data_IF_270262526311
#
_entry.id   IF_270262526311
#
_cell.length_a   1.000
_cell.length_b   1.000
_cell.length_c   1.000
_cell.angle_alpha   90.00
_cell.angle_beta   90.00
_cell.angle_gamma   90.00
#
_symmetry.space_group_name_H-M   'P 1'
#
loop_
_entity.id
_entity.type
_entity.pdbx_description
1 polymer ?
#
# COMPACT_ATOMS: atom_id res chain seq x y z
N UNK A 1 -17.00 -20.96 6.39
CA UNK A 1 -18.11 -21.33 5.80
C UNK A 1 -19.68 -21.45 6.89
N UNK A 2 -18.97 -22.19 7.77
CA UNK A 2 -20.13 -22.37 8.44
C UNK A 2 -20.73 -21.59 10.01
N UNK A 3 -20.30 -20.55 10.22
CA UNK A 3 -20.79 -19.92 11.41
C UNK A 3 -22.01 -18.25 11.33
N UNK A 4 -21.81 -18.23 9.89
CA UNK A 4 -22.80 -16.84 9.12
C UNK A 4 -24.17 -17.00 9.03
N UNK A 5 -24.90 -18.34 8.82
CA UNK A 5 -26.36 -18.22 8.92
C UNK A 5 -26.97 -17.29 8.23
N UNK A 6 -28.47 -16.94 9.12
CA UNK A 6 -28.98 -15.93 8.50
C UNK A 6 -29.18 -14.44 9.06
N UNK A 7 -27.42 -14.38 8.84
CA UNK A 7 -26.73 -12.51 9.83
C UNK A 7 -26.50 -11.75 8.38
N UNK A 8 -26.80 -11.05 8.60
CA UNK A 8 -26.60 -9.35 7.59
C UNK A 8 -25.13 -8.94 8.17
N UNK A 9 -24.15 -8.96 6.60
CA UNK A 9 -23.45 -8.43 6.34
C UNK A 9 -23.24 -7.20 6.71
N UNK A 10 -22.48 -6.35 8.10
CA UNK A 10 -22.29 -4.43 7.42
C UNK A 10 -20.52 -4.53 7.26
N UNK A 11 -20.43 -4.17 6.01
CA UNK A 11 -18.78 -3.62 5.90
C UNK A 11 -18.59 -2.16 5.96
N UNK A 12 -18.17 -1.30 6.59
CA UNK A 12 -17.58 -0.53 7.04
C UNK A 12 -16.72 -0.31 6.42
N UNK A 13 -16.80 1.51 5.63
CA UNK A 13 -14.88 1.71 5.07
C UNK A 13 -14.67 0.69 3.55
N UNK A 14 -15.80 0.41 3.12
CA UNK A 14 -15.84 -0.63 1.89
C UNK A 14 -14.90 -0.38 0.74
N UNK A 15 -14.02 1.28 0.72
CA UNK A 15 -12.87 1.66 -0.10
C UNK A 15 -11.73 0.59 0.18
N UNK A 16 -11.80 0.71 1.84
CA UNK A 16 -10.88 0.12 2.08
C UNK A 16 -10.29 -1.65 1.82
N UNK A 17 -11.93 -1.99 1.69
CA UNK A 17 -12.25 -3.61 1.24
C UNK A 17 -11.01 -4.82 1.06
N UNK A 18 -10.78 -4.34 -0.18
CA UNK A 18 -9.43 -4.99 -1.25
C UNK A 18 -8.29 -4.52 -0.31
N UNK A 19 -8.00 -3.75 -0.07
CA UNK A 19 -6.62 -3.75 0.60
C UNK A 19 -6.52 -4.34 1.99
N UNK A 20 -8.42 -4.15 3.08
CA UNK A 20 -7.53 -5.07 4.08
C UNK A 20 -7.48 -6.29 4.23
N UNK A 21 -8.66 -6.91 3.04
CA UNK A 21 -8.91 -8.75 2.51
C UNK A 21 -7.20 -8.82 2.34
N UNK A 22 -6.52 -7.97 1.14
CA UNK A 22 -5.62 -8.52 0.66
C UNK A 22 -4.00 -8.71 2.14
N UNK A 23 -4.29 -7.90 2.90
CA UNK A 23 -3.06 -8.09 3.60
C UNK A 23 -3.95 -9.17 5.01
N UNK A 24 -5.07 -9.42 5.04
CA UNK A 24 -5.22 -10.64 5.79
C UNK A 24 -5.29 -11.59 5.27
N UNK A 25 -5.40 -11.96 3.69
CA UNK A 25 -5.53 -13.04 3.41
C UNK A 25 -3.44 -13.42 2.74
N UNK A 26 -2.95 -12.38 2.66
CA UNK A 26 -1.80 -12.79 2.32
C UNK A 26 -1.05 -13.79 3.48
N UNK A 27 0.40 -14.58 3.12
CA UNK A 27 0.88 -15.29 3.97
C UNK A 27 2.07 -14.92 3.72
N UNK A 28 2.58 -14.84 4.87
CA UNK A 28 4.22 -14.38 5.14
C UNK A 28 4.69 -15.85 5.36
N UNK A 29 5.57 -16.29 4.83
CA UNK A 29 7.09 -17.16 5.42
C UNK A 29 7.87 -16.50 5.95
N UNK A 30 8.24 -17.05 7.17
CA UNK A 30 9.73 -16.41 7.96
C UNK A 30 10.55 -17.97 8.12
N UNK A 31 11.82 -17.17 8.59
CA UNK A 31 12.88 -18.41 8.75
C UNK A 31 12.02 -19.25 10.05
N UNK A 32 11.42 -19.12 10.80
CA UNK A 32 11.05 -20.34 11.76
C UNK A 32 9.86 -21.07 11.35
N UNK A 33 9.23 -20.41 10.63
CA UNK A 33 8.35 -21.34 9.91
C UNK A 33 9.27 -22.39 9.27
N UNK A 34 10.01 -22.10 8.22
CA UNK A 34 10.78 -23.38 8.04
C UNK A 34 11.59 -24.40 8.73
N UNK A 35 11.43 -23.72 10.36
CA UNK A 35 12.44 -24.87 11.43
C UNK A 35 10.84 -25.23 12.05
N UNK A 36 9.90 -25.09 11.54
CA UNK A 36 8.43 -25.83 12.20
C UNK A 36 8.50 -26.88 10.95
N UNK A 37 8.42 -26.64 9.96
CA UNK A 37 8.03 -27.31 8.33
C UNK A 37 9.21 -28.59 8.77
N UNK A 38 10.44 -28.49 8.76
CA UNK A 38 11.69 -29.21 9.15
C UNK A 38 11.31 -30.37 10.30
N UNK A 39 10.98 -29.91 11.10
CA UNK A 39 10.62 -30.90 12.63
C UNK A 39 9.15 -31.20 12.42
N UNK A 40 7.91 -30.57 11.71
CA UNK A 40 7.18 -30.96 11.15
C UNK A 40 6.86 -32.68 10.09
N UNK A 41 8.13 -32.24 9.04
CA UNK A 41 8.48 -33.47 8.39
C UNK A 41 10.21 -33.90 8.20
N UNK A 42 10.19 -34.95 8.96
CA UNK A 42 11.52 -34.86 9.44
C UNK A 42 12.50 -36.16 8.18
N UNK A 43 11.66 -36.68 7.74
CA UNK A 43 11.62 -37.45 6.15
C UNK A 43 12.49 -36.20 5.01
N UNK A 44 11.55 -35.28 4.89
CA UNK A 44 12.03 -33.91 4.14
C UNK A 44 12.88 -33.36 4.80
N UNK A 45 13.38 -33.41 5.66
CA UNK A 45 14.32 -32.25 6.11
C UNK A 45 15.37 -32.12 5.65
N UNK A 46 16.40 -33.10 5.00
CA UNK A 46 17.18 -32.57 3.91
C UNK A 46 16.75 -31.89 2.68
N UNK A 47 15.61 -32.21 1.74
CA UNK A 47 15.64 -31.66 0.44
C UNK A 47 15.07 -30.45 1.04
N UNK A 48 14.42 -30.33 1.82
CA UNK A 48 13.50 -28.84 2.50
C UNK A 48 15.12 -28.03 3.12
N UNK A 49 15.79 -28.25 3.64
CA UNK A 49 17.68 -27.42 3.43
C UNK A 49 18.11 -27.32 2.70
N UNK A 50 18.28 -28.36 1.56
CA UNK A 50 18.83 -28.44 0.12
C UNK A 50 17.80 -26.60 -0.69
N UNK A 51 16.76 -26.87 -0.66
CA UNK A 51 16.00 -26.06 -1.41
C UNK A 51 15.75 -25.02 -0.54
N UNK A 52 15.74 -24.48 0.85
CA UNK A 52 15.98 -23.29 1.27
C UNK A 52 17.25 -22.65 1.17
N UNK A 53 18.20 -23.90 1.17
CA UNK A 53 19.71 -22.59 0.79
C UNK A 53 19.74 -22.19 -1.01
N UNK A 54 19.71 -23.23 -1.69
CA UNK A 54 19.18 -22.74 -3.46
C UNK A 54 18.42 -21.28 -3.32
N UNK A 55 17.27 -21.24 -2.72
CA UNK A 55 16.46 -20.15 -2.90
C UNK A 55 17.41 -19.07 -2.32
N UNK A 56 17.69 -19.32 -1.16
CA UNK A 56 18.56 -18.27 -0.60
C UNK A 56 19.96 -17.52 -1.32
N UNK A 57 20.34 -18.28 -2.05
CA UNK A 57 21.88 -18.06 -2.75
C UNK A 57 21.30 -17.62 -3.73
N UNK A 58 19.97 -18.15 -4.24
CA UNK A 58 19.79 -17.49 -5.77
C UNK A 58 19.04 -15.77 -5.35
N UNK A 59 18.21 -15.24 -3.97
CA UNK A 59 17.89 -14.05 -3.83
C UNK A 59 18.89 -13.32 -3.66
N UNK A 60 20.03 -13.48 -3.09
CA UNK A 60 21.14 -12.40 -2.11
C UNK A 60 22.15 -12.53 -3.48
N UNK A 61 22.00 -13.66 -4.12
CA UNK A 61 22.79 -13.17 -5.35
C UNK A 61 22.85 -12.66 -6.56
N UNK A 62 21.32 -11.88 -6.63
CA UNK A 62 20.81 -11.43 -7.59
C UNK A 62 19.93 -9.98 -6.62
N UNK A 63 19.96 -9.93 -5.60
CA UNK A 63 20.04 -8.96 -5.05
C UNK A 63 20.87 -8.04 -4.96
N UNK A 64 20.72 -6.70 -5.61
CA UNK A 64 21.65 -5.44 -4.93
C UNK A 64 21.70 -5.10 -3.61
N UNK A 65 22.37 -4.46 -2.81
CA UNK A 65 22.81 -4.01 -0.95
C UNK A 65 21.24 -3.09 -1.32
N UNK A 66 20.64 -2.67 -2.07
CA UNK A 66 19.74 -1.64 -1.76
C UNK A 66 18.31 -2.07 -2.08
N UNK A 67 18.06 -3.72 -2.64
CA UNK A 67 16.84 -4.48 -2.75
C UNK A 67 16.29 -4.80 -1.20
N UNK A 68 15.57 -4.21 -1.13
CA UNK A 68 14.68 -4.87 -0.35
C UNK A 68 13.39 -5.61 -0.18
N UNK A 69 13.06 -5.86 -1.84
CA UNK A 69 12.05 -6.49 -2.21
C UNK A 69 12.48 -7.08 -2.95
N UNK A 70 12.48 -8.46 -3.78
CA UNK A 70 12.47 -9.44 -4.88
C UNK A 70 11.34 -9.78 -5.50
N UNK A 71 10.68 -9.76 -6.56
CA UNK A 71 10.06 -10.70 -7.13
C UNK A 71 10.45 -12.56 -7.35
N UNK A 72 9.75 -13.33 -6.64
CA UNK A 72 10.23 -14.49 -7.27
C UNK A 72 10.25 -15.04 -7.98
N UNK A 73 11.49 -16.26 -8.96
CA UNK A 73 11.35 -17.07 -9.81
C UNK A 73 10.21 -18.57 -9.72
N UNK A 74 9.47 -18.24 -10.55
CA UNK A 74 8.50 -19.09 -10.83
C UNK A 74 8.71 -20.71 -10.26
N UNK A 75 10.22 -20.69 -11.47
CA UNK A 75 10.95 -22.51 -11.13
C UNK A 75 11.39 -22.62 -9.50
N UNK A 76 11.95 -21.77 -8.92
CA UNK A 76 12.06 -21.90 -7.39
C UNK A 76 10.90 -22.28 -6.38
N UNK A 77 9.59 -21.20 -6.73
CA UNK A 77 8.53 -21.32 -5.76
C UNK A 77 7.65 -22.61 -6.14
N UNK A 78 7.95 -22.69 -7.69
CA UNK A 78 6.91 -24.47 -7.90
C UNK A 78 7.63 -25.20 -7.35
N UNK A 79 9.07 -25.60 -7.25
CA UNK A 79 9.85 -26.88 -7.01
C UNK A 79 9.20 -27.13 -5.53
N UNK A 80 9.15 -25.78 -4.63
CA UNK A 80 8.72 -26.04 -3.20
C UNK A 80 7.41 -26.77 -3.19
N UNK A 81 6.83 -25.82 -3.52
CA UNK A 81 5.19 -26.37 -4.07
C UNK A 81 5.04 -27.54 -4.18
N UNK A 82 5.73 -28.67 -5.35
CA UNK A 82 5.84 -29.85 -5.36
C UNK A 82 6.28 -30.97 -4.39
N UNK A 83 7.08 -29.93 -3.72
CA UNK A 83 7.98 -31.00 -2.66
C UNK A 83 6.64 -30.62 -1.49
N UNK A 84 5.91 -29.77 -1.20
CA UNK A 84 4.72 -29.10 -0.13
C UNK A 84 3.61 -30.49 -0.63
N UNK A 85 3.59 -30.87 -1.84
CA UNK A 85 2.10 -31.78 -2.25
C UNK A 85 2.51 -33.12 -1.78
N UNK A 86 4.27 -33.31 -1.98
CA UNK A 86 3.84 -34.53 -1.63
C UNK A 86 4.29 -35.22 0.06
N UNK A 87 4.10 -33.84 0.53
CA UNK A 87 3.95 -34.37 2.55
C UNK A 87 2.86 -34.54 3.03
N UNK A 88 2.06 -35.38 3.27
CA UNK A 88 1.16 -35.25 3.94
C UNK A 88 0.46 -34.44 5.13
N UNK A 89 0.97 -34.00 5.92
CA UNK A 89 0.80 -33.21 6.92
C UNK A 89 1.72 -31.97 7.59
N UNK A 90 2.08 -31.16 6.37
CA UNK A 90 2.25 -29.89 6.22
C UNK A 90 1.69 -28.61 7.27
N UNK A 91 2.40 -28.15 8.46
CA UNK A 91 2.10 -26.96 9.06
C UNK A 91 1.36 -25.99 8.27
N UNK A 92 0.38 -25.38 8.93
CA UNK A 92 0.16 -23.87 8.55
C UNK A 92 1.34 -23.00 8.80
N UNK A 93 1.80 -22.16 8.17
CA UNK A 93 0.70 -21.68 6.50
C UNK A 93 1.10 -22.66 5.65
N UNK A 94 1.84 -23.56 5.59
CA UNK A 94 2.59 -24.45 4.49
C UNK A 94 1.30 -24.92 3.69
N UNK A 95 0.60 -25.23 4.75
CA UNK A 95 -0.75 -26.19 4.02
C UNK A 95 -1.99 -25.28 3.35
N UNK A 96 -1.68 -24.19 3.32
CA UNK A 96 -2.00 -22.83 2.61
C UNK A 96 -1.78 -22.42 1.06
N UNK A 97 -0.65 -22.68 1.23
CA UNK A 97 0.19 -21.86 0.11
C UNK A 97 0.08 -23.27 -1.44
N UNK A 98 -0.18 -24.94 -0.65
CA UNK A 98 -0.41 -25.51 -1.43
C UNK A 98 -1.79 -25.49 -2.21
N UNK A 99 -2.85 -25.04 -1.74
CA UNK A 99 -3.92 -24.39 -2.23
C UNK A 99 -4.13 -23.23 -3.02
N UNK A 100 -2.73 -22.36 -3.05
CA UNK A 100 -3.24 -21.40 -3.95
C UNK A 100 -2.93 -21.62 -5.54
N UNK A 101 -3.32 -20.79 -6.55
CA UNK A 101 -3.49 -20.87 -8.00
C UNK A 101 -2.58 -20.12 -7.89
N UNK A 102 -0.89 -20.22 -8.57
CA UNK A 102 0.46 -18.81 -8.62
C UNK A 102 0.00 -18.15 -9.42
N UNK A 103 -1.16 -18.26 -10.02
CA UNK A 103 -2.05 -17.20 -11.22
C UNK A 103 -2.62 -15.78 -10.73
N UNK A 104 -3.23 -16.36 -9.84
CA UNK A 104 -4.17 -15.23 -9.05
C UNK A 104 -3.44 -14.68 -8.11
N UNK A 105 -2.03 -15.27 -7.62
CA UNK A 105 -1.01 -14.32 -6.01
C UNK A 105 -0.09 -14.29 -6.51
N UNK A 106 0.39 -12.47 -6.21
CA UNK A 106 1.75 -12.08 -5.92
C UNK A 106 2.62 -12.62 -5.13
N UNK A 107 4.07 -12.54 -5.24
CA UNK A 107 4.99 -13.66 -5.04
C UNK A 107 6.31 -12.93 -4.74
N UNK A 108 6.76 -12.75 -3.86
CA UNK A 108 8.14 -11.73 -3.72
C UNK A 108 8.78 -12.04 -2.35
N UNK A 109 10.29 -11.87 -2.25
CA UNK A 109 10.80 -12.26 -1.33
C UNK A 109 11.29 -10.55 -0.60
N UNK A 110 10.87 -10.46 0.73
CA UNK A 110 11.27 -9.30 1.81
C UNK A 110 13.16 -9.74 1.95
N UNK A 111 13.85 -8.96 1.86
CA UNK A 111 15.59 -9.06 2.26
C UNK A 111 15.58 -8.05 3.42
N UNK A 112 16.36 -8.63 4.21
CA UNK A 112 17.39 -8.35 5.23
C UNK A 112 18.74 -8.96 4.88
N UNK A 113 19.40 -7.86 4.58
CA UNK A 113 20.51 -8.15 4.19
C UNK A 113 21.69 -7.57 5.00
N UNK A 114 20.88 -7.12 6.60
CA UNK A 114 22.03 -7.04 7.58
C UNK A 114 21.88 -8.67 7.82
N UNK A 115 21.14 -8.69 8.30
CA UNK A 115 20.73 -10.43 9.31
C UNK A 115 21.10 -11.66 8.01
N UNK A 116 21.41 -11.38 6.85
CA UNK A 116 20.93 -12.10 5.48
C UNK A 116 19.70 -13.13 5.83
N UNK A 117 18.68 -12.59 6.04
CA UNK A 117 17.27 -13.04 6.24
C UNK A 117 16.32 -13.08 5.30
N UNK A 118 15.29 -13.50 4.79
CA UNK A 118 14.22 -13.58 3.95
C UNK A 118 13.18 -13.74 3.89
N UNK A 119 12.30 -12.95 3.77
CA UNK A 119 10.43 -13.87 4.05
C UNK A 119 10.35 -14.32 2.68
N UNK A 120 9.45 -14.94 2.85
CA UNK A 120 8.41 -14.89 1.30
C UNK A 120 6.67 -14.86 1.69
N UNK A 121 6.60 -13.72 0.85
CA UNK A 121 5.59 -13.32 0.71
C UNK A 121 4.29 -13.63 -0.12
N UNK A 122 2.85 -14.01 -0.38
CA UNK A 122 2.13 -14.33 -1.02
C UNK A 122 0.96 -12.91 -0.17
N UNK A 123 0.60 -12.49 -2.18
CA UNK A 123 -1.10 -12.12 -1.61
C UNK A 123 -1.75 -12.45 -2.95
N UNK A 124 -2.80 -12.31 -2.50
CA UNK A 124 -4.36 -12.40 -3.78
C UNK A 124 -3.77 -11.23 -4.92
N UNK A 125 -3.93 -11.35 -6.01
CA UNK A 125 -3.69 -9.79 -6.78
C UNK A 125 -5.63 -9.63 -6.83
N UNK A 126 -6.28 -10.01 -7.06
CA UNK A 126 -7.79 -9.84 -6.49
C UNK A 126 -8.55 -10.59 -5.00
N UNK A 127 -8.70 -9.82 -4.33
CA UNK A 127 -9.11 -10.49 -3.27
C UNK A 127 -10.66 -11.00 -2.66
N UNK A 128 -11.40 -9.70 -3.76
CA UNK A 128 -12.79 -9.67 -3.86
C UNK A 128 -13.34 -10.79 -4.48
N UNK A 129 -12.47 -11.55 -5.50
CA UNK A 129 -13.08 -12.99 -6.17
C UNK A 129 -13.18 -13.75 -5.35
N UNK A 130 -12.09 -14.14 -3.88
CA UNK A 130 -12.10 -15.02 -2.71
C UNK A 130 -13.73 -14.85 -2.14
N UNK A 131 -14.20 -13.90 -2.07
CA UNK A 131 -15.47 -13.55 -0.96
C UNK A 131 -16.72 -13.08 -2.04
N UNK A 132 -16.28 -12.79 -3.38
CA UNK A 132 -17.26 -12.53 -4.01
C UNK A 132 -19.04 -13.39 -3.77
N UNK A 133 -18.53 -14.91 -3.94
CA UNK A 133 -19.95 -15.73 -3.69
C UNK A 133 -20.59 -15.75 -2.23
N UNK A 134 -19.69 -15.55 -1.37
CA UNK A 134 -20.16 -14.91 0.00
C UNK A 134 -20.83 -13.35 0.46
N UNK A 135 -20.25 -12.41 -0.33
CA UNK A 135 -21.00 -11.04 -0.44
C UNK A 135 -22.26 -11.49 -1.43
N UNK A 136 -22.24 -11.80 -2.17
CA UNK A 136 -23.66 -12.99 -2.75
C UNK A 136 -24.53 -13.22 -2.14
N UNK A 137 -23.99 -14.31 -1.50
CA UNK A 137 -25.53 -15.19 -0.78
C UNK A 137 -25.51 -14.51 0.74
N UNK A 138 -25.39 -13.41 1.06
CA UNK A 138 -25.58 -12.83 2.46
C UNK A 138 -26.08 -11.51 2.19
N UNK A 139 -27.18 -10.86 2.75
CA UNK A 139 -27.62 -9.63 2.34
C UNK A 139 -26.74 -8.75 3.44
N UNK A 140 -25.84 -8.05 2.74
CA UNK A 140 -24.84 -6.96 3.09
C UNK A 140 -25.35 -5.67 2.74
N UNK A 141 -24.69 -4.55 3.94
CA UNK A 141 -24.87 -3.44 3.64
C UNK A 141 -23.22 -2.81 3.93
N UNK A 142 -23.02 -1.94 2.67
CA UNK A 142 -21.25 -1.70 2.27
C UNK A 142 -21.14 0.14 2.59
N UNK A 143 -20.91 0.61 3.67
CA UNK A 143 -20.81 2.16 3.54
C UNK A 143 -19.54 2.58 3.03
N UNK A 144 -19.25 3.14 2.10
CA UNK A 144 -18.50 4.27 1.36
C UNK A 144 -18.03 5.73 2.24
N UNK A 145 -17.13 6.35 2.77
CA UNK A 145 -16.84 7.80 2.83
C UNK A 145 -16.67 8.46 1.33
N UNK A 146 -16.03 7.43 0.43
CA UNK A 146 -15.68 8.53 -0.62
C UNK A 146 -16.74 8.03 -1.91
N UNK A 147 -17.81 8.53 -2.23
CA UNK A 147 -18.88 8.65 -2.64
C UNK A 147 -19.22 7.78 -4.03
N UNK A 148 -18.13 8.44 -5.05
CA UNK A 148 -17.70 8.04 -6.38
C UNK A 148 -16.52 7.47 -7.13
N UNK A 149 -16.40 6.23 -6.59
CA UNK A 149 -14.83 5.01 -6.62
C UNK A 149 -15.06 4.33 -7.56
N UNK A 150 -14.72 5.10 -9.00
CA UNK A 150 -14.47 3.90 -9.80
C UNK A 150 -13.46 2.66 -9.83
N UNK A 151 -12.63 2.94 -8.85
CA UNK A 151 -11.81 1.71 -8.23
C UNK A 151 -12.97 0.45 -7.74
N UNK A 152 -13.93 1.20 -6.80
CA UNK A 152 -14.58 0.10 -6.82
C UNK A 152 -15.70 -0.44 -7.53
N UNK A 153 -15.83 -0.10 -8.75
CA UNK A 153 -17.29 -0.11 -9.49
C UNK A 153 -16.22 -0.98 -10.39
N UNK A 154 -15.06 -0.83 -10.62
CA UNK A 154 -14.30 -2.14 -11.84
C UNK A 154 -14.14 -3.29 -10.53
N UNK A 155 -13.68 -3.12 -9.28
CA UNK A 155 -13.32 -4.56 -8.68
C UNK A 155 -14.22 -4.68 -8.55
N UNK A 156 -15.65 -4.66 -8.48
CA UNK A 156 -16.91 -5.00 -8.02
C UNK A 156 -17.59 -5.46 -9.51
N UNK A 157 -16.95 -5.25 -10.75
CA UNK A 157 -17.41 -5.68 -11.77
C UNK A 157 -16.50 -6.83 -12.17
N UNK A 158 -15.65 -6.77 -11.86
CA UNK A 158 -14.35 -8.11 -11.79
C UNK A 158 -14.99 -8.81 -10.90
N UNK A 159 -15.30 -8.89 -9.84
CA UNK A 159 -15.48 -9.63 -8.77
C UNK A 159 -16.83 -10.10 -9.11
N UNK A 160 -17.69 -9.91 -9.69
CA UNK A 160 -19.27 -10.25 -10.22
C UNK A 160 -19.87 -9.88 -8.99
N UNK A 161 -19.77 -8.74 -8.25
CA UNK A 161 -20.39 -8.16 -7.05
C UNK A 161 -21.33 -6.96 -7.68
N UNK A 162 -22.59 -7.49 -7.74
CA UNK A 162 -23.73 -6.52 -8.31
C UNK A 162 -24.46 -5.86 -6.88
N UNK A 163 -24.65 -4.83 -6.70
CA UNK A 163 -25.49 -4.12 -5.57
C UNK A 163 -26.81 -3.86 -6.18
N UNK A 164 -27.81 -4.81 -5.12
CA UNK A 164 -29.33 -3.83 -5.24
C UNK A 164 -29.77 -2.78 -5.48
N UNK A 165 -29.32 -1.88 -4.27
CA UNK A 165 -30.09 -0.48 -4.29
C UNK A 165 -27.77 0.19 -3.72
N UNK A 166 -28.25 0.88 -4.75
CA UNK A 166 -27.00 1.88 -4.29
C UNK A 166 -27.69 3.68 -4.03
N UNK A 167 -27.38 4.05 -3.24
CA UNK A 167 -27.66 5.52 -2.68
C UNK A 167 -26.64 6.04 -2.52
N UNK A 168 -26.25 7.41 -2.41
CA UNK A 168 -25.36 8.53 -2.40
C UNK A 168 -25.37 9.48 -1.35
N UNK A 169 -25.76 9.84 -0.11
CA UNK A 169 -25.74 10.53 0.88
C UNK A 169 -25.21 11.82 0.64
N UNK A 170 -25.17 12.87 -0.32
CA UNK A 170 -23.92 14.25 -0.53
C UNK A 170 -24.57 15.61 0.51
N UNK A 171 -23.92 15.66 1.64
CA UNK A 171 -23.77 16.97 2.03
C UNK A 171 -23.40 17.69 0.81
N UNK A 172 -24.18 18.86 0.87
CA UNK A 172 -24.67 20.14 -0.39
C UNK A 172 -23.12 20.82 0.27
N UNK A 173 -22.57 21.31 1.63
CA UNK A 173 -21.86 22.17 2.48
C UNK A 173 -20.37 22.33 1.96
N UNK A 174 -20.11 20.69 1.21
CA UNK A 174 -18.62 20.58 0.87
C UNK A 174 -18.01 21.13 -0.20
N UNK A 175 -18.48 22.00 -1.11
CA UNK A 175 -18.69 22.61 -1.99
C UNK A 175 -17.51 24.14 -1.97
N UNK A 176 -16.84 24.42 -0.30
CA UNK A 176 -15.97 25.41 -0.87
C UNK A 176 -14.59 25.22 -1.58
N UNK A 177 -14.13 25.69 -2.71
CA UNK A 177 -12.98 25.61 -2.48
C UNK A 177 -11.66 25.21 -2.08
N UNK A 178 -11.35 24.47 -2.33
CA UNK A 178 -9.69 24.22 -1.23
C UNK A 178 -9.07 25.26 -2.09
N UNK A 179 -8.18 26.75 -0.99
CA UNK A 179 -6.80 27.03 -1.87
C UNK A 179 -5.85 25.88 -2.38
N UNK A 180 -5.43 25.88 -3.75
CA UNK A 180 -4.65 25.70 -4.26
C UNK A 180 -3.56 25.90 -4.74
N UNK A 181 -2.44 25.47 -3.92
CA UNK A 181 -1.08 26.23 -4.83
C UNK A 181 -0.28 24.52 -5.28
N UNK A 182 -0.17 24.89 -6.71
CA UNK A 182 0.46 24.00 -7.51
C UNK A 182 0.94 24.88 -8.46
N UNK A 183 2.52 24.82 -8.78
CA UNK A 183 3.72 25.60 -9.82
C UNK A 183 3.03 25.12 -11.36
N UNK A 184 2.94 26.08 -12.32
CA UNK A 184 3.28 25.22 -13.32
C UNK A 184 3.77 24.50 -14.27
N UNK A 185 5.37 24.69 -13.92
CA UNK A 185 6.56 24.08 -14.01
C UNK A 185 7.10 23.52 -13.25
N UNK A 186 6.62 22.07 -12.99
CA UNK A 186 7.32 21.49 -11.69
C UNK A 186 7.92 20.17 -12.85
N UNK A 187 9.18 20.02 -11.73
CA UNK A 187 10.18 19.03 -12.36
C UNK A 187 9.21 17.14 -11.96
N UNK A 188 9.49 16.44 -12.94
CA UNK A 188 8.98 15.10 -12.38
C UNK A 188 10.02 14.90 -11.69
N UNK A 189 8.85 13.52 -10.45
CA UNK A 189 9.82 12.87 -9.67
C UNK A 189 10.89 12.27 -9.81
N UNK A 190 10.81 11.06 -10.67
CA UNK A 190 12.23 10.53 -11.14
C UNK A 190 13.63 11.55 -11.99
N UNK A 191 13.45 13.08 -12.01
CA UNK A 191 14.27 13.99 -12.54
C UNK A 191 15.44 14.17 -11.37
N UNK A 192 17.09 14.28 -11.75
CA UNK A 192 17.39 14.98 -10.29
C UNK A 192 17.51 16.34 -10.19
N UNK A 193 16.56 17.26 -10.45
CA UNK A 193 16.34 18.34 -10.03
C UNK A 193 15.06 18.20 -9.03
N UNK A 194 13.97 17.19 -9.06
CA UNK A 194 13.10 17.17 -7.72
C UNK A 194 13.18 17.78 -7.10
N UNK A 195 14.37 16.94 -6.16
CA UNK A 195 14.54 17.07 -4.80
C UNK A 195 15.02 18.48 -4.37
N UNK A 196 15.74 19.22 -5.32
CA UNK A 196 16.07 20.45 -4.92
C UNK A 196 14.79 21.55 -4.94
N UNK A 197 14.20 20.95 -6.20
CA UNK A 197 12.98 22.32 -6.42
C UNK A 197 11.94 21.65 -5.64
N UNK A 198 11.29 20.51 -4.80
CA UNK A 198 10.66 20.05 -3.49
C UNK A 198 11.59 20.74 -2.56
N UNK A 199 12.52 20.98 -1.85
CA UNK A 199 13.28 21.85 -0.76
C UNK A 199 13.08 23.41 -1.27
N UNK A 200 13.23 23.88 -2.41
CA UNK A 200 12.64 25.22 -2.95
C UNK A 200 11.72 25.78 -2.73
N UNK A 201 10.77 24.98 -2.57
CA UNK A 201 9.27 25.12 -2.62
C UNK A 201 8.44 24.68 -1.45
N UNK A 202 9.17 23.90 -0.57
CA UNK A 202 8.33 23.63 0.94
C UNK A 202 9.13 24.73 1.65
N UNK A 203 10.30 25.22 1.90
CA UNK A 203 10.79 25.93 2.38
C UNK A 203 9.84 27.53 2.22
N UNK A 204 9.44 27.80 0.73
CA UNK A 204 8.83 28.54 0.35
C UNK A 204 7.70 29.15 1.32
N UNK A 205 7.11 27.80 0.99
CA UNK A 205 5.67 27.51 1.79
C UNK A 205 5.53 27.89 3.35
N UNK A 206 6.70 26.94 4.01
CA UNK A 206 6.42 27.16 5.49
C UNK A 206 7.08 28.26 6.00
N UNK A 207 7.30 29.55 5.29
CA UNK A 207 8.10 30.83 5.86
C UNK A 207 6.26 31.20 5.32
N UNK A 208 6.15 30.82 4.37
CA UNK A 208 4.88 32.23 4.01
C UNK A 208 3.47 31.71 5.24
N UNK A 209 3.61 30.57 5.70
CA UNK A 209 2.28 30.47 6.26
C UNK A 209 3.18 29.84 8.16
N UNK A 210 2.31 30.70 8.80
CA UNK A 210 2.00 30.02 10.19
C UNK A 210 1.19 28.90 10.45
N UNK A 211 1.51 28.34 11.61
CA UNK A 211 0.73 26.91 11.80
C UNK A 211 1.64 25.36 11.73
N UNK A 212 0.78 24.64 12.20
CA UNK A 212 1.11 23.19 11.60
C UNK A 212 1.12 23.10 10.02
N UNK A 213 1.89 22.31 9.35
CA UNK A 213 2.19 21.85 7.89
C UNK A 213 2.99 20.26 8.09
N UNK A 214 1.64 20.12 7.07
CA UNK A 214 2.17 18.26 6.95
C UNK A 214 2.87 18.17 5.69
N UNK A 215 3.97 17.36 5.32
CA UNK A 215 4.14 17.17 4.00
C UNK A 215 4.21 15.73 3.94
N UNK A 216 3.60 15.11 2.64
CA UNK A 216 3.07 13.67 2.16
C UNK A 216 4.54 13.33 0.94
N UNK A 217 5.29 12.18 1.36
CA UNK A 217 5.86 11.82 0.56
C UNK A 217 6.33 10.26 0.73
N UNK A 218 6.02 9.29 -0.22
CA UNK A 218 5.74 8.05 0.42
C UNK A 218 7.39 7.21 0.07
N UNK A 219 7.96 8.64 -0.85
CA UNK A 219 9.70 7.82 -0.55
C UNK A 219 10.62 7.47 0.16
N UNK A 220 11.04 6.94 0.98
CA UNK A 220 11.52 7.18 2.33
C UNK A 220 13.05 7.96 2.39
N UNK A 221 13.54 7.39 1.09
CA UNK A 221 14.92 8.43 0.90
C UNK A 221 14.64 10.24 0.59
N UNK A 222 13.91 10.05 -0.22
CA UNK A 222 13.43 11.68 -0.30
C UNK A 222 12.94 12.28 1.02
N UNK A 223 12.04 11.73 1.58
CA UNK A 223 11.62 12.26 2.78
C UNK A 223 12.43 12.13 3.56
N UNK A 224 13.10 11.59 4.26
CA UNK A 224 14.19 11.99 5.16
C UNK A 224 15.62 12.63 4.22
N UNK A 225 15.71 13.00 3.38
CA UNK A 225 16.59 13.80 3.04
C UNK A 225 16.00 15.07 3.29
N UNK A 226 15.01 15.16 2.77
CA UNK A 226 14.21 16.89 2.58
C UNK A 226 13.78 16.83 4.59
N UNK A 227 13.59 15.79 5.63
CA UNK A 227 13.47 16.46 6.39
C UNK A 227 15.04 16.84 7.12
N UNK A 228 15.91 16.34 7.13
CA UNK A 228 17.23 16.50 7.21
C UNK A 228 17.32 17.82 6.74
N UNK A 229 16.97 18.29 5.27
CA UNK A 229 17.37 19.30 4.92
C UNK A 229 16.84 20.78 5.83
N UNK A 230 15.36 20.28 5.95
CA UNK A 230 14.28 21.46 6.24
C UNK A 230 14.92 21.58 7.86
N UNK A 231 14.95 20.21 8.34
CA UNK A 231 15.39 20.45 10.02
C UNK A 231 16.76 21.32 10.41
N UNK A 232 17.91 21.40 9.30
CA UNK A 232 19.22 22.39 9.43
C UNK A 232 18.56 23.68 9.38
N UNK A 233 17.72 24.16 8.59
CA UNK A 233 16.79 25.59 8.63
C UNK A 233 16.02 26.08 9.64
N UNK A 234 15.01 25.39 9.69
CA UNK A 234 14.00 25.20 10.56
C UNK A 234 13.88 24.83 12.18
N UNK A 235 15.06 23.70 12.54
CA UNK A 235 15.73 23.67 13.57
C UNK A 235 14.46 21.87 14.39
N UNK A 236 14.04 22.38 15.60
CA UNK A 236 13.07 20.93 16.32
C UNK A 236 11.84 21.30 15.63
N UNK A 237 11.40 22.44 14.88
CA UNK A 237 9.90 22.53 14.32
C UNK A 237 9.84 21.01 13.33
N UNK A 238 10.70 21.21 12.75
CA UNK A 238 10.76 19.89 11.57
C UNK A 238 10.86 18.44 12.64
N UNK A 239 10.09 17.62 12.05
CA UNK A 239 9.89 16.32 12.87
C UNK A 239 9.37 15.36 11.51
N UNK A 240 9.60 14.25 11.87
CA UNK A 240 9.40 12.73 10.96
C UNK A 240 8.45 12.13 11.92
N UNK A 241 7.01 12.15 11.05
CA UNK A 241 6.08 11.09 11.84
C UNK A 241 5.72 10.93 13.23
N UNK A 242 5.36 12.15 13.81
CA UNK A 242 5.06 12.47 15.51
C UNK A 242 3.51 12.62 15.65
N UNK A 243 3.14 12.20 16.25
CA UNK A 243 1.46 12.99 16.88
C UNK A 243 1.62 13.90 17.61
N UNK A 244 2.85 14.04 18.56
CA UNK A 244 2.19 15.73 19.46
C UNK A 244 4.02 16.60 18.49
N UNK A 245 3.66 17.37 17.56
CA UNK A 245 4.20 18.54 16.75
C UNK A 245 3.92 19.76 18.09
N UNK A 246 4.97 20.90 17.90
CA UNK A 246 4.72 21.99 18.14
C UNK A 246 3.66 22.96 16.85
N UNK A 247 2.68 23.79 17.81
CA UNK A 247 1.69 24.82 17.15
C UNK A 247 1.83 25.21 16.14
N UNK A 248 3.45 25.27 15.72
CA UNK A 248 4.48 25.92 14.36
C UNK A 248 4.90 25.03 13.67
N UNK A 249 4.77 23.13 13.78
CA UNK A 249 5.65 22.50 13.76
C UNK A 249 5.71 22.31 12.15
N UNK A 250 6.56 21.30 11.46
CA UNK A 250 5.97 21.27 10.07
C UNK A 250 6.81 19.35 10.32
N UNK A 251 5.55 18.55 9.63
CA UNK A 251 5.65 16.99 10.20
C UNK A 251 5.86 16.47 8.65
N UNK A 252 6.86 15.60 8.70
CA UNK A 252 6.50 14.78 7.18
C UNK A 252 6.35 13.60 7.92
N UNK A 253 6.16 13.07 6.85
CA UNK A 253 4.80 11.64 6.79
C UNK A 253 4.95 11.23 5.35
N UNK A 254 4.97 9.85 5.27
CA UNK A 254 4.04 9.13 4.12
C UNK A 254 2.22 8.71 4.37
N UNK A 255 1.75 8.88 3.59
CA UNK A 255 1.00 8.60 3.15
C UNK A 255 -0.28 7.55 3.93
N UNK A 256 0.29 6.90 4.86
CA UNK A 256 -0.38 5.84 5.63
C UNK A 256 -0.52 5.87 6.33
N UNK A 257 0.65 6.35 7.15
CA UNK A 257 0.93 7.31 8.28
C UNK A 257 -0.08 8.24 8.54
N UNK A 258 -0.19 9.19 7.97
CA UNK A 258 -0.81 9.92 7.56
C UNK A 258 -2.11 9.88 7.92
N UNK A 259 -2.63 8.98 7.05
CA UNK A 259 -4.66 8.30 7.44
C UNK A 259 -4.87 7.43 8.28
N UNK A 260 -3.61 6.86 9.07
CA UNK A 260 -3.61 6.44 10.48
C UNK A 260 -4.05 7.29 11.35
N UNK A 261 -3.17 8.19 10.99
CA UNK A 261 -2.72 9.56 12.66
C UNK A 261 -3.30 10.64 12.34
N UNK A 262 -3.83 10.86 11.54
CA UNK A 262 -4.33 12.07 11.28
C UNK A 262 -5.34 12.42 12.18
N UNK A 263 -6.20 11.84 13.19
CA UNK A 263 -7.24 12.30 14.10
C UNK A 263 -6.37 12.45 15.29
N UNK A 264 -5.31 12.15 15.32
CA UNK A 264 -4.54 12.26 16.66
C UNK A 264 -3.78 13.64 16.48
N UNK A 265 -3.96 14.57 15.12
CA UNK A 265 -3.22 15.82 15.64
C UNK A 265 -4.10 16.65 15.68
N UNK A 266 -3.45 18.04 15.95
CA UNK A 266 -4.24 18.83 15.42
C UNK A 266 -4.23 19.21 13.82
N UNK A 267 -5.43 20.27 13.77
CA UNK A 267 -5.99 20.36 11.89
C UNK A 267 -5.09 21.26 12.17
N UNK A 268 -4.56 20.62 10.65
CA UNK A 268 -3.49 21.41 9.68
C UNK A 268 -3.85 22.86 9.12
N UNK A 269 -2.84 23.52 9.00
CA UNK A 269 -3.04 25.06 8.11
C UNK A 269 -2.65 24.89 6.68
N UNK A 270 -2.04 23.90 6.62
CA UNK A 270 -1.10 23.43 4.88
C UNK A 270 -0.66 22.30 4.70
N UNK A 271 -1.19 21.28 4.11
CA UNK A 271 -0.79 20.20 3.70
C UNK A 271 0.05 20.07 2.37
N UNK A 272 0.76 20.01 2.11
CA UNK A 272 2.22 20.10 0.93
C UNK A 272 2.39 18.57 0.67
N UNK A 273 1.46 18.38 -0.83
CA UNK A 273 2.10 16.79 -1.25
C UNK A 273 3.37 17.06 -2.24
N UNK A 274 4.19 15.86 -1.45
CA UNK A 274 5.37 16.37 -2.44
C UNK A 274 5.48 14.98 -2.64
N UNK A 275 5.02 14.10 -2.62
CA UNK A 275 4.75 13.09 -3.92
C UNK A 275 3.14 12.45 -4.04
N UNK A 276 2.51 12.72 -5.32
CA UNK A 276 1.29 11.75 -5.59
C UNK A 276 1.14 10.77 -4.81
N UNK A 277 -0.03 10.27 -4.34
CA UNK A 277 0.19 8.44 -3.66
C UNK A 277 -0.02 7.68 -4.49
N UNK A 278 0.45 7.74 -6.04
CA UNK A 278 0.53 6.56 -6.90
C UNK A 278 1.72 5.52 -6.49
N UNK A 279 1.31 4.46 -6.83
CA UNK A 279 2.28 3.29 -5.95
C UNK A 279 3.45 3.17 -7.13
N UNK A 280 4.30 2.84 -6.35
CA UNK A 280 5.78 2.45 -7.30
C UNK A 280 5.27 1.06 -8.10
N UNK A 281 6.06 0.62 -9.62
CA UNK A 281 6.36 -0.24 -10.17
C UNK A 281 7.56 -1.19 -9.26
N UNK A 282 8.21 -0.25 -8.39
CA UNK A 282 9.40 -1.30 -7.81
C UNK A 282 8.71 -2.26 -6.68
N UNK A 283 7.83 -1.75 -6.09
CA UNK A 283 6.91 -3.01 -5.47
C UNK A 283 6.11 -3.90 -5.96
N UNK A 284 6.55 -5.25 -5.96
CA UNK A 284 6.45 -6.90 -6.54
C UNK A 284 4.85 -6.56 -6.73
N UNK A 285 3.85 -6.59 -5.34
CA UNK A 285 2.74 -6.76 -5.46
C UNK A 285 2.27 -5.78 -6.94
N UNK A 286 2.38 -4.62 -6.92
CA UNK A 286 1.62 -3.45 -7.65
C UNK A 286 2.79 -3.87 -9.09
N UNK A 287 3.71 -4.35 -8.90
CA UNK A 287 3.95 -4.73 -10.80
C UNK A 287 3.14 -6.04 -10.89
N UNK A 288 2.73 -6.82 -9.94
CA UNK A 288 2.26 -8.19 -10.72
C UNK A 288 0.69 -7.57 -10.65
N UNK A 289 -0.11 -6.65 -10.11
CA UNK A 289 -1.07 -6.36 -10.95
C UNK A 289 -1.54 -5.95 -12.46
N UNK A 290 -0.06 -5.01 -12.30
CA UNK A 290 -0.02 -4.25 -13.61
C UNK A 290 0.40 -4.83 -14.39
N UNK A 291 1.06 -6.08 -14.20
CA UNK A 291 1.23 -7.08 -15.36
C UNK A 291 0.01 -8.12 -15.69
N UNK A 292 -0.50 -8.02 -14.94
CA UNK A 292 -2.11 -8.83 -14.34
C UNK A 292 -2.87 -7.91 -15.50
N UNK A 293 -2.85 -6.80 -15.58
CA UNK A 293 -3.69 -5.85 -16.35
C UNK A 293 -3.21 -5.60 -17.54
N UNK A 294 -2.19 -5.38 -18.14
CA UNK A 294 -1.60 -5.26 -19.34
C UNK A 294 -1.92 -6.98 -20.04
N UNK A 295 -1.39 -7.99 -19.72
CA UNK A 295 -2.16 -9.34 -20.11
C UNK A 295 -4.02 -9.32 -20.64
N UNK A 296 -4.58 -8.68 -19.78
CA UNK A 296 -6.07 -8.36 -20.12
C UNK A 296 -6.51 -7.41 -21.09
N UNK A 297 -5.29 -6.71 -21.42
CA UNK A 297 -5.43 -5.54 -22.50
C UNK A 297 -5.83 -4.10 -21.93
N UNK A 298 -6.04 -3.65 -20.56
CA UNK A 298 -6.30 -3.13 -19.94
C UNK A 298 -5.86 -2.09 -19.86
N UNK A 299 -6.27 -0.76 -19.10
CA UNK A 299 -4.92 0.38 -18.79
C UNK A 299 -4.69 0.37 -17.45
N UNK A 300 -3.47 -0.05 -17.58
CA UNK A 300 -3.14 -0.19 -15.68
C UNK A 300 -2.80 1.15 -15.19
N UNK A 301 -3.10 1.92 -15.84
CA UNK A 301 -2.72 3.28 -15.17
C UNK A 301 -3.98 4.15 -14.42
N UNK A 302 -5.05 3.58 -15.55
CA UNK A 302 -6.16 4.86 -15.36
C UNK A 302 -7.39 3.29 -15.35
N UNK A 303 -7.12 2.36 -15.15
CA UNK A 303 -7.82 1.42 -14.31
C UNK A 303 -7.52 1.07 -12.49
N UNK A 304 -6.37 0.68 -12.55
CA UNK A 304 -5.70 0.66 -11.05
C UNK A 304 -5.00 1.73 -10.51
N UNK A 305 -3.75 2.19 -10.94
CA UNK A 305 -2.95 3.51 -10.46
C UNK A 305 -3.37 4.52 -10.01
N UNK A 306 -3.91 5.00 -10.61
CA UNK A 306 -5.10 6.35 -10.59
C UNK A 306 -6.11 6.56 -9.90
N UNK A 307 -7.40 5.32 -9.84
CA UNK A 307 -7.99 5.48 -8.92
C UNK A 307 -7.68 4.99 -7.45
N UNK A 308 -6.78 4.18 -7.15
CA UNK A 308 -5.72 4.67 -6.06
C UNK A 308 -5.47 5.28 -5.84
N UNK A 309 -4.39 6.27 -6.10
CA UNK A 309 -4.14 7.23 -5.93
C UNK A 309 -5.23 8.54 -5.35
N UNK A 310 -6.70 8.56 -6.16
CA UNK A 310 -7.58 9.46 -6.49
C UNK A 310 -7.97 8.82 -5.27
N UNK A 311 -8.82 7.88 -4.41
CA UNK A 311 -9.20 7.44 -3.80
C UNK A 311 -8.63 7.84 -2.16
N UNK A 312 -7.11 7.87 -2.28
CA UNK A 312 -6.59 8.35 -1.05
C UNK A 312 -6.55 9.81 -0.87
N UNK A 313 -6.47 10.75 -1.69
CA UNK A 313 -6.72 12.32 -1.53
C UNK A 313 -7.63 12.76 -1.13
N UNK A 314 -9.25 12.48 -1.36
CA UNK A 314 -10.21 13.29 0.03
C UNK A 314 -10.14 12.59 1.20
N UNK A 315 -9.66 11.60 1.79
CA UNK A 315 -9.65 11.34 3.30
C UNK A 315 -8.36 12.29 4.06
N UNK A 316 -7.13 12.32 3.30
CA UNK A 316 -5.85 12.71 3.09
C UNK A 316 -5.90 13.97 3.27
N UNK A 317 -6.89 14.69 2.76
CA UNK A 317 -7.02 17.04 2.81
C UNK A 317 -8.65 16.82 3.70
N UNK A 318 -9.26 16.12 4.30
CA UNK A 318 -10.20 16.24 4.93
C UNK A 318 -10.25 17.13 6.36
N UNK A 319 -9.28 17.06 7.09
CA UNK A 319 -8.86 17.92 7.99
C UNK A 319 -8.67 18.95 7.80
N UNK A 320 -7.70 19.17 6.81
CA UNK A 320 -7.44 20.31 6.11
C UNK A 320 -8.72 21.16 5.82
N UNK A 321 -9.97 20.68 4.97
CA UNK A 321 -10.81 21.58 4.87
C UNK A 321 -11.47 22.02 5.76
N UNK A 322 -11.40 21.08 7.30
CA UNK A 322 -12.04 21.81 8.40
C UNK A 322 -11.47 22.85 8.97
N UNK A 323 -10.23 22.81 8.89
CA UNK A 323 -9.75 23.72 8.98
C UNK A 323 -9.32 25.48 8.48
N UNK A 324 -10.13 25.25 6.87
CA UNK A 324 -10.04 26.43 6.27
C UNK A 324 -8.43 26.51 5.58
N UNK A 325 -7.58 25.40 5.92
CA UNK A 325 -6.12 25.77 5.51
C UNK A 325 -6.11 25.57 3.72
N UNK A 326 -4.74 25.12 3.75
CA UNK A 326 -4.15 25.22 1.92
C UNK A 326 -3.57 23.73 1.53
N UNK A 327 -3.76 23.88 0.58
CA UNK A 327 -2.98 22.66 -0.48
C UNK A 327 -2.17 22.65 -1.30
N UNK A 328 -1.04 22.19 -1.02
CA UNK A 328 0.07 22.48 -1.80
C UNK A 328 0.64 21.29 -2.75
N UNK A 329 0.44 21.07 -3.88
CA UNK A 329 0.87 20.07 -4.69
C UNK A 329 1.76 20.24 -5.83
N UNK A 330 3.34 19.88 -5.52
CA UNK A 330 4.38 19.73 -6.00
C UNK A 330 5.19 18.79 -6.76
N UNK A 331 4.23 18.00 -7.38
CA UNK A 331 4.06 16.92 -8.29
C UNK A 331 4.02 17.04 -9.75
N UNK A 332 5.11 16.99 -10.41
CA UNK A 332 5.07 17.19 -11.50
C UNK A 332 4.09 16.75 -12.57
N UNK A 333 3.29 15.57 -11.71
CA UNK A 333 2.64 14.43 -12.47
C UNK A 333 1.39 15.22 -12.74
N UNK A 334 0.82 16.18 -11.58
CA UNK A 334 -0.80 16.64 -11.55
C UNK A 334 -1.18 17.30 -12.98
#
# INVERSE_FOLDING_TARGET
QGQLGERQLLIPEMDQLSVRMREQLSIRIENHHWDELRHACPHAESALLELHDRMSRQLFMRATRTDACMRMEGAASQSLRDLLRLMDDCPSPWRDIVQIDPSQWAEWAELDHKLLHWSWNLAPLEPLDLVGDLLQSHPSLMLSSNGDNGRLELEFRQAAIRPDVRASLRERELNEPLPLYAPRRQPLPNTKIYSKHLLEESRRLILGQAGLTIILINDQQLRLQLTSSLAAEFGRRVVEATTAPDSNGVVTCDWNWWLVHQCELPEPDQIIVGLLPIASLDNPLTAARVERLKQQGEDWFRDLLLPEALCLIPSAIAPLRRSGGRLAVLDGRL
#
